data_IF_596394312294
#
_entry.id   IF_596394312294
#
_cell.length_a   1.000
_cell.length_b   1.000
_cell.length_c   1.000
_cell.angle_alpha   90.00
_cell.angle_beta   90.00
_cell.angle_gamma   90.00
#
_symmetry.space_group_name_H-M   'P 1'
#
loop_
_entity.id
_entity.type
_entity.pdbx_description
1 polymer ?
#
# COMPACT_ATOMS: atom_id res chain seq x y z
N UNK A 1 49.06 26.43 46.60
CA UNK A 1 49.41 26.27 44.68
C UNK A 1 49.67 25.02 44.21
N UNK A 2 48.73 24.18 43.79
CA UNK A 2 49.25 22.84 43.44
C UNK A 2 49.66 23.16 41.96
N UNK A 3 50.56 22.23 42.12
CA UNK A 3 51.95 22.23 40.48
C UNK A 3 51.34 21.55 40.05
N UNK A 4 49.89 20.90 39.82
CA UNK A 4 49.33 19.97 38.68
C UNK A 4 48.34 20.26 38.13
N UNK A 5 47.60 21.66 38.00
CA UNK A 5 46.35 21.82 37.96
C UNK A 5 46.72 22.10 36.14
N UNK A 6 48.15 22.17 35.73
CA UNK A 6 48.00 22.76 34.22
C UNK A 6 48.24 21.20 33.47
N UNK A 7 48.60 20.23 34.45
CA UNK A 7 48.41 18.68 33.57
C UNK A 7 47.26 18.44 33.27
N UNK A 8 46.38 18.54 34.59
CA UNK A 8 44.74 18.15 34.28
C UNK A 8 43.94 18.81 33.70
N UNK A 9 44.44 20.30 33.30
CA UNK A 9 43.44 21.02 32.58
C UNK A 9 44.03 20.79 30.89
N UNK A 10 44.82 20.44 30.70
CA UNK A 10 45.38 20.53 28.92
C UNK A 10 44.36 18.44 29.06
N UNK A 11 44.84 17.66 29.64
CA UNK A 11 44.37 16.18 29.90
C UNK A 11 42.56 16.70 29.29
N UNK A 12 42.06 17.70 30.24
CA UNK A 12 40.48 17.80 29.97
C UNK A 12 40.53 18.67 28.78
N UNK A 13 41.08 19.04 28.62
CA UNK A 13 41.16 19.72 27.01
C UNK A 13 41.09 18.54 25.70
N UNK A 14 42.21 17.63 26.10
CA UNK A 14 42.52 16.74 25.01
C UNK A 14 41.66 15.66 24.93
N UNK A 15 40.60 15.31 25.97
CA UNK A 15 39.84 14.83 26.06
C UNK A 15 38.09 15.51 25.45
N UNK A 16 38.26 16.49 25.95
CA UNK A 16 36.95 17.30 25.38
C UNK A 16 37.17 17.71 23.64
N UNK A 17 38.21 18.16 23.25
CA UNK A 17 38.65 18.17 21.52
C UNK A 17 38.19 16.74 20.95
N UNK A 18 39.11 15.58 21.66
CA UNK A 18 39.24 14.56 21.10
C UNK A 18 38.10 13.90 21.18
N UNK A 19 36.54 13.86 22.13
CA UNK A 19 35.39 13.83 21.93
C UNK A 19 34.48 14.25 20.83
N UNK A 20 34.69 15.60 20.62
CA UNK A 20 34.30 16.66 19.98
C UNK A 20 34.83 16.27 18.26
N UNK A 21 35.81 16.28 18.20
CA UNK A 21 36.41 15.37 17.04
C UNK A 21 36.14 14.36 16.55
N UNK A 22 36.31 13.33 17.41
CA UNK A 22 35.63 11.60 17.11
C UNK A 22 33.89 11.84 16.86
N UNK A 23 33.21 12.36 17.60
CA UNK A 23 31.79 12.48 17.39
C UNK A 23 31.22 13.17 16.44
N UNK A 24 31.95 13.82 16.05
CA UNK A 24 31.22 15.32 14.60
C UNK A 24 32.07 14.34 13.20
N UNK A 25 33.11 13.53 13.54
CA UNK A 25 33.23 12.59 12.71
C UNK A 25 32.80 10.99 12.38
N UNK A 26 32.23 10.47 13.57
CA UNK A 26 31.44 9.64 13.16
C UNK A 26 29.68 9.41 12.91
N UNK A 27 29.17 10.45 12.50
CA UNK A 27 27.71 10.90 12.36
C UNK A 27 27.58 11.05 10.96
N UNK A 28 28.70 11.49 10.24
CA UNK A 28 28.51 11.42 9.29
C UNK A 28 28.45 10.10 8.41
N UNK A 29 29.64 9.39 8.80
CA UNK A 29 29.39 7.93 8.53
C UNK A 29 28.08 7.15 8.47
N UNK A 30 27.69 7.49 10.31
CA UNK A 30 26.16 7.03 10.63
C UNK A 30 25.07 7.13 9.76
N UNK A 31 24.93 8.35 9.65
CA UNK A 31 24.09 9.34 8.69
C UNK A 31 23.90 8.48 7.33
N UNK A 32 24.85 8.45 6.66
CA UNK A 32 24.84 7.90 5.28
C UNK A 32 24.58 5.91 5.46
N UNK A 33 24.96 5.22 6.59
CA UNK A 33 24.68 4.25 6.24
C UNK A 33 22.94 3.87 6.61
N UNK A 34 22.96 4.73 7.89
CA UNK A 34 21.62 5.00 7.93
C UNK A 34 20.30 4.83 7.05
N UNK A 35 20.68 5.89 5.92
CA UNK A 35 20.07 6.55 5.10
C UNK A 35 19.34 5.54 4.02
N UNK A 36 20.70 4.57 3.31
CA UNK A 36 20.83 3.56 2.88
C UNK A 36 19.77 2.91 3.00
N UNK A 37 20.12 2.51 4.84
CA UNK A 37 18.93 1.09 5.22
C UNK A 37 17.65 2.19 5.13
N UNK A 38 17.31 3.34 5.00
CA UNK A 38 16.23 4.06 4.95
C UNK A 38 15.41 3.78 3.55
N UNK A 39 16.48 3.89 2.91
CA UNK A 39 15.71 3.67 1.50
C UNK A 39 15.75 2.30 0.76
N UNK A 40 16.62 1.25 1.50
CA UNK A 40 16.18 0.09 1.17
C UNK A 40 14.74 -0.58 1.77
N UNK A 41 14.52 -0.23 2.93
CA UNK A 41 13.10 -0.41 3.60
C UNK A 41 11.64 0.18 2.93
N UNK A 42 12.55 1.59 2.31
CA UNK A 42 10.90 2.17 1.79
C UNK A 42 10.91 2.06 0.63
N UNK A 43 11.95 1.32 -0.48
CA UNK A 43 11.91 0.46 -1.87
C UNK A 43 11.17 -1.18 -1.35
N UNK A 44 11.70 -1.71 0.04
CA UNK A 44 10.89 -2.82 0.00
C UNK A 44 9.00 -2.34 0.47
N UNK A 45 8.75 -1.38 0.95
CA UNK A 45 7.84 -1.08 1.67
C UNK A 45 6.88 -0.71 0.17
N UNK A 46 7.29 0.05 -0.73
CA UNK A 46 6.59 0.40 -1.50
C UNK A 46 6.38 -1.02 -3.00
N UNK A 47 7.23 -1.80 -2.96
CA UNK A 47 7.30 -3.19 -3.01
C UNK A 47 6.04 -4.00 -3.67
N UNK A 48 5.98 -3.98 -1.81
CA UNK A 48 5.04 -4.64 -1.57
C UNK A 48 3.57 -4.08 -1.52
N UNK A 49 3.64 -2.90 -1.54
CA UNK A 49 2.11 -2.07 -1.85
C UNK A 49 1.92 -2.49 -2.96
N UNK A 50 2.79 -2.17 -4.09
CA UNK A 50 2.55 -2.89 -5.37
C UNK A 50 2.06 -4.09 -5.73
N UNK A 51 2.79 -4.95 -5.24
CA UNK A 51 2.04 -6.49 -5.00
C UNK A 51 0.18 -6.74 -4.74
N UNK A 52 0.51 -5.81 -3.60
CA UNK A 52 -1.24 -6.06 -3.23
C UNK A 52 -2.17 -4.99 -3.72
N UNK A 53 -1.95 -3.78 -4.80
CA UNK A 53 -2.61 -3.39 -5.68
C UNK A 53 -2.64 -4.41 -6.49
N UNK A 54 -1.89 -5.32 -7.28
CA UNK A 54 -1.71 -5.92 -8.14
C UNK A 54 -2.69 -7.26 -8.17
N UNK A 55 -2.85 -7.83 -6.38
CA UNK A 55 -3.66 -8.65 -6.22
C UNK A 55 -5.19 -8.18 -6.22
N UNK A 56 -5.16 -6.61 -5.52
CA UNK A 56 -6.90 -6.22 -5.93
C UNK A 56 -7.33 -6.15 -7.12
N UNK A 57 -6.78 -5.63 -8.62
CA UNK A 57 -6.58 -5.47 -9.18
C UNK A 57 -7.19 -6.63 -10.23
N UNK A 58 -6.69 -7.74 -9.85
CA UNK A 58 -6.79 -9.12 -10.53
C UNK A 58 -7.81 -9.82 -10.35
N UNK A 59 -8.50 -9.59 -8.99
CA UNK A 59 -9.31 -10.21 -8.50
C UNK A 59 -10.38 -9.36 -8.44
N UNK A 60 -10.89 -7.66 -8.92
CA UNK A 60 -11.55 -7.58 -9.40
C UNK A 60 -12.30 -7.88 -10.56
N UNK A 61 -10.52 -7.90 -11.79
CA UNK A 61 -10.81 -8.22 -13.16
C UNK A 61 -11.67 -9.67 -13.40
N UNK A 62 -11.44 -10.71 -12.26
CA UNK A 62 -11.97 -12.21 -12.75
C UNK A 62 -13.62 -11.97 -12.17
N UNK A 63 -13.86 -11.19 -11.08
CA UNK A 63 -15.11 -10.86 -11.04
C UNK A 63 -15.91 -10.14 -12.27
N UNK A 64 -14.97 -9.29 -12.83
CA UNK A 64 -15.89 -8.85 -13.89
C UNK A 64 -15.91 -9.61 -15.18
N UNK A 65 -14.90 -10.71 -15.36
CA UNK A 65 -14.83 -11.23 -16.17
C UNK A 65 -16.11 -12.44 -16.28
N UNK A 66 -16.40 -12.78 -15.22
CA UNK A 66 -17.42 -13.43 -14.58
C UNK A 66 -18.68 -13.15 -14.78
N UNK A 67 -18.87 -11.87 -14.39
CA UNK A 67 -20.19 -10.95 -14.68
C UNK A 67 -20.17 -10.83 -16.32
N UNK A 68 -19.54 -10.72 -17.27
CA UNK A 68 -19.07 -10.51 -17.96
C UNK A 68 -19.71 -11.56 -19.19
N UNK A 69 -19.45 -12.74 -18.73
CA UNK A 69 -19.57 -14.31 -18.95
C UNK A 69 -21.26 -14.57 -19.27
N UNK A 70 -21.43 -14.17 -17.44
CA UNK A 70 -22.78 -15.19 -16.99
C UNK A 70 -23.75 -13.60 -16.47
N UNK A 71 -24.34 -12.66 -17.14
CA UNK A 71 -24.90 -11.86 -16.84
C UNK A 71 -26.35 -12.35 -16.01
N UNK A 72 -26.87 -11.26 -15.10
CA UNK A 72 -28.08 -11.81 -14.36
C UNK A 72 -29.48 -11.94 -15.56
N UNK A 73 -30.18 -12.91 -15.22
CA UNK A 73 -30.96 -12.86 -16.26
C UNK A 73 -32.23 -12.00 -15.78
N UNK A 74 -33.02 -10.81 -16.62
CA UNK A 74 -34.15 -9.94 -16.14
C UNK A 74 -33.15 -8.59 -16.79
N UNK A 75 -32.55 -8.28 -17.24
CA UNK A 75 -32.21 -7.48 -17.64
C UNK A 75 -31.88 -6.71 -18.77
N UNK A 76 -32.28 -5.81 -19.18
CA UNK A 76 -32.76 -5.25 -20.30
C UNK A 76 -31.43 -4.83 -21.15
N UNK A 77 -31.28 -5.33 -22.60
CA UNK A 77 -29.90 -6.06 -23.38
C UNK A 77 -28.87 -4.29 -23.26
N UNK A 78 -30.18 -3.71 -22.96
CA UNK A 78 -29.19 -1.91 -23.49
C UNK A 78 -28.40 -1.87 -22.01
N UNK A 79 -29.09 -2.04 -20.86
CA UNK A 79 -28.59 -1.79 -19.63
C UNK A 79 -27.45 -2.35 -19.54
N UNK A 80 -27.05 -3.95 -20.09
CA UNK A 80 -26.27 -4.92 -19.97
C UNK A 80 -25.19 -4.24 -20.85
N UNK A 81 -25.61 -3.52 -22.10
CA UNK A 81 -24.46 -3.19 -23.13
C UNK A 81 -23.91 -1.91 -22.54
N UNK A 82 -24.03 -1.30 -21.53
CA UNK A 82 -23.70 0.28 -20.90
C UNK A 82 -22.95 -0.03 -19.76
N UNK A 83 -23.39 -0.85 -19.01
CA UNK A 83 -22.55 -1.88 -17.88
C UNK A 83 -21.64 -2.39 -18.18
N UNK A 84 -21.20 -3.49 -19.47
CA UNK A 84 -20.24 -3.49 -20.06
C UNK A 84 -19.22 -2.78 -20.70
N UNK A 85 -19.88 -1.53 -21.00
CA UNK A 85 -19.14 -0.14 -21.59
C UNK A 85 -18.67 0.50 -20.39
N UNK A 86 -18.76 0.80 -19.03
CA UNK A 86 -18.12 1.03 -18.51
C UNK A 86 -17.26 0.36 -17.58
N UNK A 87 -17.59 -1.28 -17.66
CA UNK A 87 -16.18 -2.08 -17.05
C UNK A 87 -14.79 -2.22 -17.79
N UNK A 88 -15.42 -1.78 -19.28
CA UNK A 88 -14.52 -2.41 -20.08
C UNK A 88 -13.56 -1.14 -19.98
N UNK A 89 -14.19 0.15 -19.86
CA UNK A 89 -13.31 1.46 -19.60
C UNK A 89 -12.61 1.75 -18.19
N UNK A 90 -13.49 0.86 -17.08
CA UNK A 90 -12.52 0.96 -15.79
C UNK A 90 -11.51 -0.18 -15.47
N UNK A 91 -11.70 -1.29 -16.17
CA UNK A 91 -10.08 -2.03 -16.03
C UNK A 91 -9.32 -2.01 -16.03
N UNK A 92 -8.96 -0.66 -16.05
CA UNK A 92 -7.72 0.08 -15.96
C UNK A 92 -7.77 1.35 -15.04
N UNK A 93 -8.92 1.52 -14.35
CA UNK A 93 -8.53 2.28 -12.88
C UNK A 93 -9.63 1.76 -11.92
N UNK A 94 -9.31 0.93 -11.21
CA UNK A 94 -10.13 0.74 -10.10
C UNK A 94 -10.23 1.62 -8.93
N UNK A 95 -10.32 2.61 -8.94
CA UNK A 95 -10.21 3.79 -7.93
C UNK A 95 -11.30 4.30 -8.14
N UNK A 96 -12.16 4.52 -9.61
CA UNK A 96 -13.71 5.43 -9.85
C UNK A 96 -14.53 4.38 -10.10
N UNK A 97 -15.55 3.91 -9.05
CA UNK A 97 -16.97 3.68 -9.68
C UNK A 97 -17.92 4.40 -8.95
N UNK A 98 -18.83 5.01 -10.04
CA UNK A 98 -19.80 6.10 -9.76
C UNK A 98 -21.11 5.27 -8.70
N UNK A 99 -21.02 5.83 -7.45
CA UNK A 99 -22.15 5.78 -6.54
C UNK A 99 -23.29 5.24 -7.51
N UNK A 100 -24.56 4.35 -6.80
CA UNK A 100 -25.44 4.11 -8.05
C UNK A 100 -26.64 5.20 -7.20
N UNK A 101 -26.79 6.31 -8.29
CA UNK A 101 -28.02 7.22 -8.24
C UNK A 101 -29.40 6.38 -8.74
N UNK A 102 -30.47 6.49 -8.16
CA UNK A 102 -31.66 5.80 -8.20
C UNK A 102 -31.57 4.29 -7.79
N UNK A 103 -33.00 4.46 -6.84
CA UNK A 103 -33.82 2.88 -7.08
C UNK A 103 -34.11 2.28 -8.41
N UNK A 104 -33.39 1.94 -9.23
CA UNK A 104 -33.83 0.98 -10.39
C UNK A 104 -33.12 -0.16 -10.16
N UNK A 105 -33.73 -1.32 -10.48
CA UNK A 105 -33.25 -2.80 -11.13
C UNK A 105 -31.73 -2.65 -11.42
N UNK A 106 -31.08 -1.51 -12.27
CA UNK A 106 -29.50 -1.48 -12.31
C UNK A 106 -29.23 -1.27 -10.99
N UNK A 107 -29.47 -0.39 -10.25
CA UNK A 107 -28.44 0.19 -8.96
C UNK A 107 -28.73 -0.98 -7.96
N UNK A 108 -29.14 -1.72 -8.09
CA UNK A 108 -29.19 -3.19 -7.26
C UNK A 108 -28.12 -4.48 -7.92
N UNK A 109 -28.17 -4.36 -9.43
CA UNK A 109 -27.52 -4.98 -9.54
C UNK A 109 -25.77 -4.89 -9.37
N UNK A 110 -25.75 -3.14 -9.40
CA UNK A 110 -24.38 -2.78 -9.81
C UNK A 110 -23.98 -2.66 -7.84
N UNK A 111 -25.15 -2.40 -7.06
CA UNK A 111 -24.54 -2.48 -5.73
C UNK A 111 -23.94 -4.12 -5.72
N UNK A 112 -24.61 -4.79 -6.39
CA UNK A 112 -24.37 -6.76 -6.14
C UNK A 112 -23.02 -6.88 -6.54
N UNK A 113 -22.88 -6.27 -7.65
CA UNK A 113 -21.42 -6.68 -8.58
C UNK A 113 -20.17 -5.93 -7.72
N UNK A 114 -20.54 -4.36 -6.67
CA UNK A 114 -19.37 -4.21 -6.14
C UNK A 114 -19.36 -4.57 -4.63
N UNK A 115 -19.97 -5.45 -4.23
CA UNK A 115 -20.28 -6.11 -3.04
C UNK A 115 -19.43 -7.18 -3.33
N UNK A 116 -19.46 -8.17 -4.56
CA UNK A 116 -18.81 -9.18 -5.19
C UNK A 116 -17.19 -8.92 -4.88
N UNK A 117 -17.17 -8.15 -6.17
CA UNK A 117 -16.19 -7.33 -5.94
C UNK A 117 -14.70 -7.47 -4.74
N UNK A 118 -15.36 -6.32 -4.27
CA UNK A 118 -15.28 -6.41 -2.54
C UNK A 118 -14.78 -7.53 -1.85
N UNK A 119 -15.33 -8.56 -2.04
CA UNK A 119 -15.57 -9.90 -1.26
C UNK A 119 -14.31 -10.86 -2.18
N UNK A 120 -14.23 -10.89 -3.38
CA UNK A 120 -12.67 -11.06 -3.58
C UNK A 120 -11.62 -11.01 -3.67
N UNK A 121 -11.43 -9.39 -3.84
CA UNK A 121 -10.61 -8.83 -3.37
C UNK A 121 -9.86 -8.63 -1.78
N UNK A 122 -10.89 -9.04 -0.86
CA UNK A 122 -10.38 -8.89 0.82
C UNK A 122 -10.14 -10.70 0.34
N UNK A 123 -10.64 -11.39 -0.04
CA UNK A 123 -10.22 -13.42 -0.41
C UNK A 123 -8.82 -13.04 -0.55
N UNK A 124 -8.70 -12.58 -1.83
CA UNK A 124 -7.28 -12.52 -2.48
C UNK A 124 -6.16 -12.17 -1.91
N UNK A 125 -6.41 -10.75 -0.87
CA UNK A 125 -5.61 -10.35 -0.27
C UNK A 125 -5.09 -11.35 0.86
N UNK A 126 -6.00 -12.10 1.72
CA UNK A 126 -5.77 -12.80 2.34
C UNK A 126 -4.62 -13.99 2.07
N UNK A 127 -5.97 -14.51 1.20
CA UNK A 127 -5.39 -15.76 0.29
C UNK A 127 -3.56 -15.67 0.37
N UNK A 128 -3.31 -14.32 -0.38
CA UNK A 128 -1.63 -14.41 -0.66
C UNK A 128 -0.72 -13.55 0.55
N UNK A 129 -1.46 -13.25 2.05
CA UNK A 129 -0.93 -13.09 3.14
C UNK A 129 -0.71 -14.34 3.67
N UNK A 130 -1.63 -14.91 3.66
CA UNK A 130 -1.50 -17.13 4.66
C UNK A 130 -0.34 -17.50 3.71
N UNK A 131 -0.39 -17.31 2.24
CA UNK A 131 0.89 -18.06 1.36
C UNK A 131 2.26 -17.25 1.84
N UNK A 132 2.08 -15.95 2.20
CA UNK A 132 3.47 -15.05 2.77
C UNK A 132 4.08 -14.76 1.14
N UNK A 133 2.95 -14.51 0.11
CA UNK A 133 3.66 -13.60 -0.53
C UNK A 133 4.12 -12.12 -0.92
N UNK A 134 2.57 -11.64 0.09
CA UNK A 134 2.58 -10.35 0.51
C UNK A 134 2.71 -9.88 2.25
N UNK A 135 3.72 -8.73 2.45
CA UNK A 135 3.65 -8.52 3.94
C UNK A 135 2.22 -8.14 4.35
N UNK A 136 2.31 -9.09 5.82
CA UNK A 136 1.03 -8.24 7.05
C UNK A 136 0.23 -6.95 6.38
N UNK A 137 2.04 -5.98 6.57
CA UNK A 137 1.52 -4.37 6.59
C UNK A 137 0.54 -3.92 5.36
N UNK A 138 1.14 -4.27 4.21
CA UNK A 138 1.06 -4.03 2.67
C UNK A 138 -0.68 -4.68 2.67
N UNK A 139 -0.82 -6.04 3.55
CA UNK A 139 -2.21 -6.30 3.10
C UNK A 139 -3.19 -5.40 4.07
N UNK A 140 -3.07 -5.69 5.25
CA UNK A 140 -3.55 -4.30 6.13
C UNK A 140 -3.87 -3.27 5.72
N UNK A 141 -2.53 -2.22 5.23
CA UNK A 141 -2.67 -1.26 4.57
C UNK A 141 -3.96 -0.91 3.60
N UNK A 142 -4.06 -2.21 2.67
CA UNK A 142 -4.67 -2.25 1.61
C UNK A 142 -6.38 -3.10 2.05
N UNK A 143 -6.49 -3.86 3.13
CA UNK A 143 -7.46 -3.54 3.33
C UNK A 143 -8.05 -2.78 4.23
N UNK A 144 -7.37 -1.60 5.11
CA UNK A 144 -8.02 -0.63 5.63
C UNK A 144 -8.36 0.61 4.77
N UNK A 145 -7.33 0.63 3.14
CA UNK A 145 -8.12 1.22 1.58
C UNK A 145 -9.74 0.62 1.57
N UNK A 146 -9.85 -0.33 0.95
CA UNK A 146 -11.04 -1.24 0.58
C UNK A 146 -12.02 -0.63 1.66
N UNK A 147 -11.68 -0.47 3.17
CA UNK A 147 -12.77 -0.80 4.27
C UNK A 147 -13.71 1.03 4.09
N UNK A 148 -12.17 1.97 4.13
CA UNK A 148 -12.53 3.30 3.87
C UNK A 148 -13.68 3.80 2.31
N UNK A 149 -13.69 2.90 1.55
CA UNK A 149 -14.47 3.10 0.18
C UNK A 149 -15.74 2.72 0.48
#
# INVERSE_FOLDING_TARGET
PFPERATIQAIAFVVSVGTLLLQGWTLPLLIRRLHLSADADHAYTVAETEKAERVVHDAADEVLAVFRANPPEGLDPRVLAEIRGIVARHSQDADEMPAPEAHTLRAEVFAQLYRDVLVAQRAALIGERDSGHIDDEAVRAMLERLDLQ
#
